data_IF_491188309610
#
_entry.id   IF_491188309610
#
_cell.length_a   1.000
_cell.length_b   1.000
_cell.length_c   1.000
_cell.angle_alpha   90.00
_cell.angle_beta   90.00
_cell.angle_gamma   90.00
#
_symmetry.space_group_name_H-M   'P 1'
#
loop_
_entity.id
_entity.type
_entity.pdbx_description
1 polymer ?
#
# COMPACT_ATOMS: atom_id res chain seq x y z
N UNK A 1 5.02 -16.04 -17.28
CA UNK A 1 5.50 -15.29 -16.26
C UNK A 1 6.88 -14.68 -16.57
N UNK A 2 6.72 -13.24 -16.24
CA UNK A 2 7.96 -12.32 -16.36
C UNK A 2 9.19 -12.83 -15.67
N UNK A 3 10.33 -13.40 -16.97
CA UNK A 3 11.47 -13.39 -16.03
C UNK A 3 12.53 -12.72 -15.15
N UNK A 4 13.16 -13.04 -14.49
CA UNK A 4 14.16 -11.84 -14.21
C UNK A 4 14.29 -10.90 -15.24
N UNK A 5 15.08 -11.11 -15.78
CA UNK A 5 15.00 -9.81 -17.02
C UNK A 5 14.12 -8.68 -17.27
N UNK A 6 13.24 -9.72 -17.33
CA UNK A 6 12.28 -8.55 -17.39
C UNK A 6 12.17 -7.41 -15.90
N UNK A 7 11.96 -7.92 -14.81
CA UNK A 7 12.15 -7.04 -13.57
C UNK A 7 13.36 -6.40 -13.22
N UNK A 8 14.64 -6.64 -13.49
CA UNK A 8 15.56 -6.10 -13.76
C UNK A 8 15.32 -4.75 -14.89
N UNK A 9 14.66 -5.22 -15.87
CA UNK A 9 14.79 -3.87 -17.14
C UNK A 9 13.60 -2.98 -16.40
N UNK A 10 12.49 -3.17 -15.72
CA UNK A 10 11.36 -2.51 -15.11
C UNK A 10 12.17 -1.54 -13.41
N UNK A 11 13.15 -2.55 -12.66
CA UNK A 11 13.90 -1.98 -12.09
C UNK A 11 14.47 -0.65 -12.58
N UNK A 12 15.38 -0.80 -13.77
CA UNK A 12 16.40 0.13 -14.36
C UNK A 12 15.44 0.98 -15.60
N UNK A 13 14.15 0.93 -15.78
CA UNK A 13 13.75 1.77 -16.52
C UNK A 13 13.00 3.28 -15.24
N UNK A 14 12.63 2.59 -14.16
CA UNK A 14 12.30 3.91 -13.52
C UNK A 14 13.56 5.08 -13.17
N UNK A 15 12.99 6.08 -13.41
CA UNK A 15 14.07 7.50 -13.46
C UNK A 15 14.47 7.47 -11.50
N UNK A 16 14.21 6.81 -10.84
CA UNK A 16 14.34 6.82 -9.67
C UNK A 16 14.74 5.80 -8.87
N UNK A 17 16.14 5.24 -8.09
CA UNK A 17 15.53 4.34 -7.35
C UNK A 17 14.88 3.91 -6.36
N UNK A 18 15.12 2.61 -5.47
CA UNK A 18 14.23 2.34 -4.40
C UNK A 18 14.16 3.04 -3.04
N UNK A 19 12.69 3.10 -2.71
CA UNK A 19 12.54 4.19 -2.07
C UNK A 19 11.94 3.46 -0.66
N UNK A 20 12.54 3.61 0.32
CA UNK A 20 11.44 4.32 1.38
C UNK A 20 10.91 5.32 2.26
N UNK A 21 9.42 5.11 2.56
CA UNK A 21 9.23 5.81 3.36
C UNK A 21 8.57 5.39 4.89
N UNK A 22 8.75 5.73 5.94
CA UNK A 22 8.00 5.95 7.32
C UNK A 22 6.98 6.71 7.11
N UNK A 23 5.32 6.99 7.55
CA UNK A 23 4.82 7.56 7.95
C UNK A 23 3.63 6.78 8.95
N UNK A 24 3.82 7.50 9.93
CA UNK A 24 3.63 7.22 11.06
C UNK A 24 3.14 5.36 11.45
N UNK A 25 2.38 4.82 11.41
CA UNK A 25 1.92 3.37 11.54
C UNK A 25 2.50 2.61 10.14
N UNK A 26 2.43 2.81 9.08
CA UNK A 26 2.77 2.40 7.60
C UNK A 26 4.46 2.96 7.53
N UNK A 27 4.37 1.76 6.87
CA UNK A 27 6.34 1.52 6.26
C UNK A 27 5.63 1.20 4.59
N UNK A 28 6.44 2.41 4.06
CA UNK A 28 6.14 2.11 2.25
C UNK A 28 7.48 2.22 1.69
N UNK A 29 7.96 0.96 0.67
CA UNK A 29 8.53 0.78 0.11
C UNK A 29 8.35 0.18 -1.27
N UNK A 30 8.94 0.94 -2.10
CA UNK A 30 8.67 1.59 -3.63
C UNK A 30 10.10 0.77 -4.23
N UNK A 31 9.65 0.19 -5.30
CA UNK A 31 10.91 -0.48 -5.82
C UNK A 31 10.27 -1.37 -7.21
N UNK A 32 11.12 -0.90 -8.36
CA UNK A 32 10.06 -1.08 -9.77
C UNK A 32 9.07 -0.68 -10.12
N UNK A 33 7.98 -1.79 -10.80
CA UNK A 33 6.59 -1.93 -10.19
C UNK A 33 5.80 -1.88 -9.03
N UNK A 34 6.77 -2.05 -7.52
CA UNK A 34 5.77 -2.01 -6.81
C UNK A 34 5.41 -1.33 -5.90
N UNK A 35 4.66 -1.74 -4.92
CA UNK A 35 4.24 -0.80 -3.58
C UNK A 35 4.44 -1.75 -2.77
N UNK A 36 5.18 -1.92 -1.55
CA UNK A 36 4.85 -2.65 -0.64
C UNK A 36 4.79 -1.90 0.74
N UNK A 37 3.56 -2.16 1.29
CA UNK A 37 3.12 -1.28 2.13
C UNK A 37 3.31 -2.47 3.64
N UNK A 38 3.67 -2.01 4.74
CA UNK A 38 3.46 -2.85 5.87
C UNK A 38 2.81 -1.92 7.32
N UNK A 39 1.75 -2.44 6.91
CA UNK A 39 0.73 -1.78 8.40
C UNK A 39 1.35 -2.20 9.60
N UNK A 40 1.67 -1.17 10.76
CA UNK A 40 1.70 -1.95 12.19
C UNK A 40 0.61 -1.36 13.35
N UNK A 41 -0.58 -1.90 13.09
CA UNK A 41 -1.22 -1.61 14.39
C UNK A 41 -0.84 -2.24 15.98
N UNK A 42 -1.62 -1.46 16.58
CA UNK A 42 -1.66 -2.10 18.22
C UNK A 42 -0.89 -3.75 18.12
N UNK A 43 -1.76 -4.56 17.84
CA UNK A 43 -2.00 -5.94 18.19
C UNK A 43 -1.68 -6.83 16.75
N UNK A 44 -1.08 -6.43 15.78
CA UNK A 44 -1.08 -6.80 14.64
C UNK A 44 -0.25 -6.29 13.78
N UNK A 45 1.02 -6.67 12.92
CA UNK A 45 1.47 -6.14 11.82
C UNK A 45 0.93 -7.05 10.15
N UNK A 46 0.60 -6.49 9.29
CA UNK A 46 0.66 -7.04 8.26
C UNK A 46 1.26 -6.06 6.97
N UNK A 47 1.76 -6.78 5.98
CA UNK A 47 2.12 -6.39 5.00
C UNK A 47 1.69 -6.52 3.33
N UNK A 48 1.39 -5.53 2.77
CA UNK A 48 1.00 -6.05 0.99
C UNK A 48 1.84 -5.91 0.17
N UNK A 49 1.67 -6.20 -0.81
CA UNK A 49 2.35 -5.77 -2.14
C UNK A 49 1.13 -5.45 -3.29
N UNK A 50 1.58 -4.31 -4.24
CA UNK A 50 0.66 -3.84 -5.26
C UNK A 50 1.71 -3.51 -6.14
N UNK A 51 0.70 -4.14 -7.48
CA UNK A 51 1.32 -3.66 -8.50
C UNK A 51 1.14 -2.51 -8.91
N UNK A 52 1.78 -1.42 -9.24
CA UNK A 52 1.76 -0.28 -9.15
C UNK A 52 1.54 -0.04 -11.05
N UNK A 53 2.34 -1.23 -11.95
CA UNK A 53 2.28 -1.10 -13.10
C UNK A 53 0.56 -1.58 -13.65
N UNK A 54 -0.18 -2.22 -12.85
CA UNK A 54 -1.40 -2.27 -13.17
C UNK A 54 -2.26 -0.72 -12.81
N UNK A 55 -2.71 -0.08 -13.91
CA UNK A 55 -3.01 1.23 -14.03
C UNK A 55 -4.04 1.27 -12.98
N UNK A 56 -4.96 0.67 -12.74
CA UNK A 56 -6.28 1.00 -11.56
C UNK A 56 -5.16 0.53 -10.26
N UNK A 57 -4.69 -0.38 -10.22
CA UNK A 57 -4.00 -0.21 -8.64
C UNK A 57 -3.48 1.00 -8.00
N UNK A 58 -2.51 1.54 -8.74
CA UNK A 58 -1.96 3.08 -8.41
C UNK A 58 -2.67 3.83 -8.21
N UNK A 59 -3.63 3.94 -8.97
CA UNK A 59 -5.24 5.07 -8.90
C UNK A 59 -5.93 4.64 -7.84
N UNK A 60 -6.07 3.91 -7.30
CA UNK A 60 -6.77 3.35 -6.65
C UNK A 60 -6.29 3.61 -5.16
N UNK A 61 -4.76 2.83 -5.08
CA UNK A 61 -4.27 3.38 -4.08
C UNK A 61 -4.00 4.95 -3.72
N UNK A 62 -3.88 5.54 -4.83
CA UNK A 62 -3.81 7.53 -4.91
C UNK A 62 -4.66 7.99 -4.31
N UNK A 63 -6.08 7.65 -4.56
CA UNK A 63 -6.92 7.77 -4.41
C UNK A 63 -7.64 7.91 -3.11
N UNK A 64 -6.86 6.33 -2.40
CA UNK A 64 -6.86 6.07 -0.98
C UNK A 64 -6.78 6.86 0.10
N UNK A 65 -5.16 7.19 -0.25
CA UNK A 65 -4.56 8.02 0.73
C UNK A 65 -4.24 9.28 0.73
N UNK A 66 -5.24 9.78 -0.72
CA UNK A 66 -5.57 11.59 -0.94
C UNK A 66 -6.99 11.81 -0.01
N UNK A 67 -7.65 10.32 -0.13
CA UNK A 67 -9.05 10.69 0.86
C UNK A 67 -8.26 10.59 2.20
N UNK A 68 -7.53 9.97 2.75
CA UNK A 68 -7.05 9.90 3.69
C UNK A 68 -6.38 11.15 4.28
N UNK A 69 -5.63 11.81 3.51
CA UNK A 69 -5.05 13.22 3.43
C UNK A 69 -6.18 14.16 3.92
N UNK A 70 -7.15 14.07 3.11
CA UNK A 70 -7.97 15.32 2.63
C UNK A 70 -9.20 15.20 4.28
N UNK A 71 -9.20 13.99 4.75
CA UNK A 71 -9.80 13.78 5.99
C UNK A 71 -11.59 12.78 5.15
N UNK A 72 -11.21 12.58 4.18
CA UNK A 72 -12.23 11.65 3.93
C UNK A 72 -12.76 10.19 4.18
N UNK A 73 -13.47 9.58 3.83
CA UNK A 73 -13.57 7.99 3.44
C UNK A 73 -13.29 7.71 1.97
N UNK A 74 -12.84 6.60 1.99
CA UNK A 74 -12.45 5.54 0.51
C UNK A 74 -12.23 4.07 0.94
N UNK A 75 -13.04 3.02 0.18
CA UNK A 75 -12.31 1.68 -0.37
C UNK A 75 -11.76 1.53 -0.98
N UNK A 76 -10.78 0.59 -0.95
CA UNK A 76 -10.09 -0.04 -2.11
C UNK A 76 -11.67 -0.75 -3.41
N UNK A 77 -11.72 -0.35 -4.35
CA UNK A 77 -12.27 -1.19 -5.20
C UNK A 77 -12.10 -2.60 -5.61
N UNK A 78 -11.12 -2.85 -5.17
CA UNK A 78 -10.30 -4.40 -6.00
C UNK A 78 -9.56 -4.78 -5.00
N UNK A 79 -9.83 -4.84 -3.59
CA UNK A 79 -8.57 -5.25 -2.70
C UNK A 79 -7.61 -6.08 -2.87
N UNK A 80 -8.67 -7.45 -3.45
CA UNK A 80 -7.94 -8.82 -4.01
C UNK A 80 -6.80 -8.72 -4.91
N UNK A 81 -6.33 -7.41 -5.35
CA UNK A 81 -5.37 -7.18 -6.24
C UNK A 81 -3.90 -6.90 -5.86
N UNK A 82 -4.54 -6.40 -4.43
CA UNK A 82 -2.71 -6.45 -3.08
C UNK A 82 -2.43 -8.10 -2.86
N UNK A 83 -1.28 -8.20 -3.31
CA UNK A 83 -1.22 -9.66 -2.45
C UNK A 83 -0.59 -9.16 -0.62
N UNK A 84 -1.28 -10.22 -0.49
CA UNK A 84 -0.92 -9.90 1.38
C UNK A 84 0.59 -10.82 1.24
N UNK A 85 1.69 -10.43 2.18
CA UNK A 85 3.25 -11.40 2.59
C UNK A 85 2.79 -11.45 3.68
N UNK A 86 3.36 -12.74 3.77
CA UNK A 86 3.14 -14.28 4.57
C UNK A 86 4.59 -14.54 5.42
N UNK A 87 4.52 -14.71 6.77
CA UNK A 87 5.82 -15.29 7.10
C UNK A 87 6.04 -16.82 6.36
N UNK A 88 6.97 -16.80 5.73
CA UNK A 88 7.27 -18.07 5.05
C UNK A 88 7.01 -19.80 5.47
N UNK A 89 6.76 -19.56 7.16
CA UNK A 89 5.92 -20.51 7.69
C UNK A 89 4.54 -20.70 7.75
N UNK A 90 4.16 -19.64 7.27
CA UNK A 90 2.20 -19.66 6.59
C UNK A 90 1.44 -20.08 5.63
N UNK A 91 1.51 -21.49 5.71
CA UNK A 91 0.78 -22.18 4.29
C UNK A 91 -0.58 -21.60 3.74
N UNK A 92 -0.27 -20.73 2.61
CA UNK A 92 -1.58 -20.32 2.53
C UNK A 92 -1.37 -18.70 1.37
N UNK A 93 -1.97 -18.65 0.08
CA UNK A 93 -2.63 -17.31 -0.23
C UNK A 93 -3.04 -16.27 0.63
N UNK A 94 -2.61 -15.08 0.78
CA UNK A 94 -3.39 -14.31 1.85
C UNK A 94 -4.36 -13.14 0.41
N UNK A 95 -5.31 -13.79 0.96
CA UNK A 95 -6.64 -12.55 -0.06
C UNK A 95 -6.48 -11.50 1.21
N UNK A 96 -7.02 -10.10 -0.08
CA UNK A 96 -6.91 -9.08 0.92
C UNK A 96 -8.27 -8.75 0.45
N UNK A 97 -9.19 -8.96 1.98
CA UNK A 97 -11.09 -8.52 1.71
C UNK A 97 -10.80 -6.66 1.64
N UNK A 98 -10.15 -6.50 2.42
CA UNK A 98 -10.47 -5.43 2.84
C UNK A 98 -9.67 -4.43 2.74
N UNK A 99 -9.01 -2.47 2.16
CA UNK A 99 -8.25 -1.88 2.61
C UNK A 99 -9.00 -0.17 2.51
N UNK A 100 -9.85 0.27 3.08
CA UNK A 100 -10.52 1.66 3.56
C UNK A 100 -10.07 2.28 4.45
N UNK A 101 -10.16 3.53 4.33
CA UNK A 101 -9.88 4.27 5.43
C UNK A 101 -10.95 5.55 5.89
N UNK A 102 -11.51 5.79 7.08
CA UNK A 102 -12.21 6.30 7.64
C UNK A 102 -11.70 7.81 8.26
N UNK A 103 -12.68 8.82 8.53
CA UNK A 103 -12.00 10.18 9.19
C UNK A 103 -12.06 9.72 10.55
N UNK A 104 -11.00 9.95 11.83
CA UNK A 104 -10.27 10.35 12.44
C UNK A 104 -10.44 11.24 13.35
N UNK A 105 -10.20 11.49 14.78
CA UNK A 105 -9.21 12.46 15.82
C UNK A 105 -7.90 12.27 15.22
N UNK A 106 -7.51 13.50 14.51
CA UNK A 106 -6.25 13.91 14.04
C UNK A 106 -5.70 13.92 12.95
N UNK A 107 -6.50 13.04 12.32
CA UNK A 107 -6.21 12.13 10.73
C UNK A 107 -7.44 11.43 10.26
N UNK A 108 -7.02 10.01 10.34
CA UNK A 108 -7.76 8.89 9.35
C UNK A 108 -6.90 7.82 9.83
N UNK A 109 -8.34 6.68 9.94
CA UNK A 109 -7.85 5.20 10.50
C UNK A 109 -7.73 4.18 8.98
N UNK A 110 -6.86 3.64 9.10
CA UNK A 110 -6.85 2.83 7.53
C UNK A 110 -7.17 1.82 8.18
N UNK A 111 -8.03 1.00 7.87
CA UNK A 111 -8.29 -0.60 8.39
C UNK A 111 -7.73 -1.54 7.08
N UNK A 112 -6.99 -2.33 7.21
CA UNK A 112 -6.68 -3.90 6.60
C UNK A 112 -7.37 -4.91 6.68
N UNK A 113 -8.11 -5.80 5.60
CA UNK A 113 -8.20 -6.64 6.42
C UNK A 113 -8.35 -8.03 5.92
N UNK A 114 -8.24 -9.23 5.91
CA UNK A 114 -8.34 -10.70 5.56
C UNK A 114 -8.78 -11.53 5.93
N UNK A 115 -9.32 -12.54 5.52
CA UNK A 115 -9.85 -14.19 5.90
C UNK A 115 -9.80 -13.59 7.55
N UNK A 116 -8.06 -13.79 7.79
CA UNK A 116 -7.79 -14.63 9.18
C UNK A 116 -7.34 -12.99 10.16
N UNK A 117 -7.19 -12.20 9.65
CA UNK A 117 -6.61 -10.98 10.38
C UNK A 117 -7.01 -9.75 10.02
N UNK A 118 -7.51 -8.55 10.57
CA UNK A 118 -7.82 -7.11 10.79
C UNK A 118 -6.83 -6.52 11.59
N UNK A 119 -6.27 -5.26 10.18
CA UNK A 119 -5.39 -4.01 11.06
C UNK A 119 -5.68 -3.01 10.89
N UNK A 120 -5.80 -2.22 12.11
CA UNK A 120 -6.45 -0.90 11.95
C UNK A 120 -5.43 0.00 12.00
N UNK A 121 -4.67 0.95 11.83
CA UNK A 121 -3.55 2.11 11.37
C UNK A 121 -4.45 3.48 11.77
N UNK A 122 -3.85 4.08 12.61
CA UNK A 122 -4.10 5.47 12.84
C UNK A 122 -2.48 6.12 11.72
N UNK A 123 -3.53 7.35 10.92
CA UNK A 123 -2.40 7.98 10.33
C UNK A 123 -3.04 9.34 9.79
N UNK A 124 -1.97 10.31 10.16
CA UNK A 124 -1.62 11.83 9.96
C UNK A 124 -2.24 12.52 8.73
N UNK A 125 -3.27 13.62 8.54
CA UNK A 125 -3.08 13.69 7.54
C UNK A 125 -1.72 14.13 6.69
N UNK A 126 -0.94 14.78 7.31
CA UNK A 126 0.36 14.69 6.79
C UNK A 126 1.07 13.76 5.80
N UNK A 127 1.02 12.72 6.88
CA UNK A 127 1.64 11.11 6.46
C UNK A 127 1.04 10.54 5.55
N UNK A 128 -0.16 10.12 5.35
CA UNK A 128 -0.86 10.14 3.98
C UNK A 128 -0.30 11.08 2.92
N UNK A 129 -0.87 12.80 3.24
CA UNK A 129 -0.22 13.01 1.78
C UNK A 129 0.75 13.04 1.46
N UNK A 130 1.85 12.51 2.13
CA UNK A 130 3.27 12.40 1.98
C UNK A 130 3.23 10.44 1.27
N UNK A 131 2.72 9.97 1.47
CA UNK A 131 2.31 8.65 0.74
C UNK A 131 1.28 8.79 -0.43
N UNK A 132 0.42 9.38 -0.50
CA UNK A 132 0.04 9.48 -1.47
C UNK A 132 1.01 10.51 -2.95
N UNK A 133 1.64 11.45 -2.19
CA UNK A 133 2.51 12.20 -3.27
C UNK A 133 3.93 11.08 -3.98
N UNK A 134 4.55 10.18 -3.00
CA UNK A 134 5.03 9.11 -3.45
C UNK A 134 4.58 8.36 -4.36
N UNK A 135 3.24 7.72 -4.15
CA UNK A 135 2.81 6.98 -5.57
C UNK A 135 2.54 7.71 -6.12
N UNK A 136 1.82 8.73 -6.17
CA UNK A 136 1.48 9.47 -7.46
C UNK A 136 2.99 10.16 -8.51
N UNK A 137 4.11 10.40 -7.91
CA UNK A 137 5.27 10.24 -8.36
C UNK A 137 5.86 8.67 -8.72
N UNK A 138 5.09 7.73 -7.87
CA UNK A 138 5.76 6.59 -8.79
C UNK A 138 5.33 5.88 -10.11
N UNK A 139 3.85 5.93 -10.10
CA UNK A 139 2.84 6.10 -10.87
C UNK A 139 2.90 7.07 -12.45
N UNK A 140 3.74 8.30 -12.04
CA UNK A 140 3.99 8.84 -13.46
C UNK A 140 5.46 8.99 -13.70
N UNK A 141 6.20 8.13 -13.20
CA UNK A 141 8.06 7.76 -13.98
C UNK A 141 7.38 6.57 -14.89
#
# INVERSE_FOLDING_TARGET
MTGPESYAQRVRTRPYGPREIVAGSIAAWLHGPFAVLTFTGESATMTVRADLNVPSVGVDLLDLFTAAADGGAACLPRPERLVGEQAITEDGSVVVRQLAVEPAAGGACLTLSTDARMVDVALSAGDAGRIAAEIRRWTSA
#
